data_IF_029699692858
#
_entry.id   IF_029699692858
#
_cell.length_a   1.000
_cell.length_b   1.000
_cell.length_c   1.000
_cell.angle_alpha   90.00
_cell.angle_beta   90.00
_cell.angle_gamma   90.00
#
_symmetry.space_group_name_H-M   'P 1'
#
loop_
_entity.id
_entity.type
_entity.pdbx_description
1 polymer ?
#
# COMPACT_ATOMS: atom_id res chain seq x y z
N UNK A 1 11.25 3.13 -40.39
CA UNK A 1 10.88 2.30 -41.23
C UNK A 1 11.45 1.10 -41.63
N UNK A 2 10.93 0.13 -41.54
CA UNK A 2 11.54 -1.23 -41.86
C UNK A 2 10.84 -2.14 -42.71
N UNK A 3 11.40 -2.47 -43.44
CA UNK A 3 10.32 -3.01 -44.67
C UNK A 3 10.45 -4.34 -44.86
N UNK A 4 9.99 -5.26 -45.02
CA UNK A 4 10.08 -6.92 -44.84
C UNK A 4 10.38 -7.60 -46.73
N UNK A 5 10.83 -8.46 -46.44
CA UNK A 5 11.45 -8.72 -47.66
C UNK A 5 10.37 -9.20 -48.83
N UNK A 6 9.02 -8.67 -48.83
CA UNK A 6 7.87 -8.44 -50.24
C UNK A 6 7.85 -7.18 -49.84
N UNK A 7 8.44 -5.89 -49.81
CA UNK A 7 8.08 -4.13 -49.73
C UNK A 7 7.00 -3.88 -49.46
N UNK A 8 6.67 -4.68 -48.26
CA UNK A 8 5.59 -4.08 -47.37
C UNK A 8 5.97 -3.42 -46.62
N UNK A 9 5.06 -2.04 -46.40
CA UNK A 9 5.42 -0.89 -45.16
C UNK A 9 4.52 -1.94 -44.27
N UNK A 10 5.47 -2.97 -43.36
CA UNK A 10 4.69 -2.98 -42.18
C UNK A 10 5.07 -2.12 -40.88
N UNK A 11 3.57 -1.49 -40.56
CA UNK A 11 3.65 -0.60 -40.03
C UNK A 11 3.81 -1.51 -38.11
N UNK A 12 4.62 -1.72 -37.79
CA UNK A 12 5.24 -2.70 -36.40
C UNK A 12 4.37 -2.32 -35.26
N UNK A 13 3.71 -1.06 -35.58
CA UNK A 13 2.43 -0.24 -34.16
C UNK A 13 1.38 -1.33 -34.60
N UNK A 14 0.77 -1.85 -35.41
CA UNK A 14 -0.87 -2.68 -35.47
C UNK A 14 -0.28 -4.12 -34.73
N UNK A 15 0.78 -4.18 -34.96
CA UNK A 15 0.63 -6.03 -34.71
C UNK A 15 1.57 -6.07 -33.06
N UNK A 16 1.92 -4.77 -32.00
CA UNK A 16 2.11 -5.23 -31.16
C UNK A 16 2.43 -3.82 -30.12
N UNK A 17 1.60 -3.70 -28.89
CA UNK A 17 1.98 -2.37 -28.14
C UNK A 17 3.46 -2.03 -27.86
N UNK A 18 4.38 -1.42 -28.28
CA UNK A 18 5.46 -1.05 -28.42
C UNK A 18 5.32 0.62 -28.22
N UNK A 19 6.03 0.95 -26.85
CA UNK A 19 5.98 2.57 -26.60
C UNK A 19 7.09 3.25 -27.64
N UNK A 20 5.86 4.45 -28.21
CA UNK A 20 6.64 5.01 -28.90
C UNK A 20 6.29 5.20 -30.39
N UNK A 21 5.30 4.01 -30.36
CA UNK A 21 4.34 4.31 -32.11
C UNK A 21 3.30 4.80 -31.70
N UNK A 22 2.70 5.70 -32.45
CA UNK A 22 1.30 7.07 -32.37
C UNK A 22 0.24 6.14 -33.33
N UNK A 23 -0.66 5.65 -33.04
CA UNK A 23 -1.77 5.16 -34.24
C UNK A 23 -2.86 5.88 -33.81
N UNK A 24 -3.03 6.89 -35.28
CA UNK A 24 -4.15 7.31 -35.08
C UNK A 24 -6.32 7.23 -34.75
N UNK A 25 -5.80 5.41 -34.77
CA UNK A 25 -6.96 5.24 -34.89
C UNK A 25 -7.10 4.24 -33.41
N UNK A 26 -6.28 5.08 -32.62
CA UNK A 26 -6.65 4.17 -31.40
C UNK A 26 -6.87 5.54 -30.07
N UNK A 27 -7.06 6.29 -30.93
CA UNK A 27 -7.40 7.85 -29.80
C UNK A 27 -8.86 7.17 -29.98
N UNK A 28 -9.25 7.74 -28.40
CA UNK A 28 -10.59 7.68 -27.90
C UNK A 28 -10.96 6.08 -27.71
N UNK A 29 -9.91 4.37 -27.90
CA UNK A 29 -10.25 3.69 -27.34
C UNK A 29 -9.81 3.21 -25.81
N UNK A 30 -10.57 2.93 -25.44
CA UNK A 30 -9.89 2.13 -23.59
C UNK A 30 -9.39 1.26 -23.85
N UNK A 31 -7.99 1.37 -22.78
CA UNK A 31 -6.76 0.57 -23.19
C UNK A 31 -7.76 -0.48 -22.45
N UNK A 32 -7.08 -2.47 -23.15
CA UNK A 32 -7.15 -3.46 -22.58
C UNK A 32 -6.64 -3.41 -21.04
N UNK A 33 -6.12 -2.52 -20.38
CA UNK A 33 -5.69 -2.97 -18.82
C UNK A 33 -7.15 -2.59 -18.06
N UNK A 34 -6.88 -3.91 -16.87
CA UNK A 34 -8.05 -3.98 -16.03
C UNK A 34 -8.16 -2.35 -15.30
N UNK A 35 -9.16 -2.13 -15.12
CA UNK A 35 -9.65 -0.98 -14.18
C UNK A 35 -8.94 -1.00 -12.64
N UNK A 36 -8.58 -2.23 -12.27
CA UNK A 36 -7.70 -2.79 -11.15
C UNK A 36 -6.36 -3.85 -11.35
N UNK A 37 -5.55 -3.31 -11.50
CA UNK A 37 -4.35 -4.18 -11.59
C UNK A 37 -3.83 -4.26 -10.46
N UNK A 38 -3.17 -3.38 -9.39
CA UNK A 38 -2.85 -2.97 -8.62
C UNK A 38 -3.53 -3.43 -7.14
N UNK A 39 -3.40 -4.45 -6.49
CA UNK A 39 -4.01 -4.63 -5.16
C UNK A 39 -2.74 -4.45 -4.52
N UNK A 40 -3.18 -3.45 -3.29
CA UNK A 40 -2.10 -3.05 -2.27
C UNK A 40 -1.44 -4.41 -1.61
N UNK A 41 -0.66 -4.28 -0.89
CA UNK A 41 0.23 -5.06 0.09
C UNK A 41 -0.41 -5.56 1.03
N UNK A 42 0.16 -7.02 1.81
CA UNK A 42 -0.42 -7.34 2.13
C UNK A 42 -0.30 -6.81 3.95
N UNK A 43 -1.22 -6.64 4.86
CA UNK A 43 -0.90 -6.13 6.21
C UNK A 43 -0.97 -6.75 7.09
N UNK A 44 -0.29 -7.51 7.87
CA UNK A 44 0.23 -8.09 9.13
C UNK A 44 0.34 -7.33 10.20
N UNK A 45 -0.80 -6.95 11.36
CA UNK A 45 -0.66 -6.18 12.43
C UNK A 45 -0.67 -7.12 13.68
N UNK A 46 0.13 -7.09 14.70
CA UNK A 46 -0.72 -7.45 16.00
C UNK A 46 -0.48 -6.81 16.99
N UNK A 47 -1.24 -6.21 17.81
CA UNK A 47 -1.48 -5.78 19.02
C UNK A 47 -1.80 -6.27 19.77
N UNK A 48 -1.26 -5.87 21.00
CA UNK A 48 -0.92 -6.21 22.22
C UNK A 48 -1.37 -5.45 23.47
N UNK A 49 -2.36 -5.96 24.95
CA UNK A 49 -2.51 -5.69 25.51
C UNK A 49 -2.08 -6.00 27.16
N UNK A 50 -1.76 -5.50 27.91
CA UNK A 50 -1.77 -6.11 29.34
C UNK A 50 -2.20 -5.29 30.20
N UNK A 51 -3.23 -5.79 31.26
CA UNK A 51 -4.38 -5.65 32.18
C UNK A 51 -3.81 -5.88 33.22
N UNK A 52 -3.14 -5.05 34.48
CA UNK A 52 -3.44 -5.70 35.16
C UNK A 52 -3.51 -4.95 36.78
N UNK A 53 -4.36 -5.33 37.34
CA UNK A 53 -4.94 -5.03 38.33
C UNK A 53 -4.32 -5.46 39.79
N UNK A 54 -2.97 -4.39 40.53
CA UNK A 54 -2.37 -5.04 41.78
C UNK A 54 -2.62 -4.43 42.80
N UNK A 55 -3.77 -5.44 43.85
CA UNK A 55 -4.18 -5.28 45.16
C UNK A 55 -3.49 -4.51 45.65
N UNK A 56 -3.35 -3.79 47.16
CA UNK A 56 -2.29 -2.90 47.53
C UNK A 56 -3.41 -3.21 49.36
N UNK A 57 -4.06 -2.63 49.51
CA UNK A 57 -4.86 -3.20 50.65
C UNK A 57 -6.49 -3.31 50.57
N UNK A 58 -7.22 -3.60 51.39
CA UNK A 58 -8.80 -3.78 51.17
C UNK A 58 -9.59 -2.56 50.37
N UNK A 59 -9.14 -1.79 50.60
CA UNK A 59 -9.53 -0.46 49.54
C UNK A 59 -8.97 -0.04 49.02
N UNK A 60 -7.50 -0.56 48.80
CA UNK A 60 -6.62 0.13 47.55
C UNK A 60 -6.18 -0.55 46.53
N UNK A 61 -6.51 -0.61 45.42
CA UNK A 61 -5.64 -1.25 44.27
C UNK A 61 -5.36 0.08 43.34
N UNK A 62 -4.78 -0.75 42.27
CA UNK A 62 -3.49 0.15 41.17
C UNK A 62 -3.82 -0.70 40.02
N UNK A 63 -4.37 -0.64 39.04
CA UNK A 63 -4.25 -0.08 37.38
C UNK A 63 -3.40 -0.36 36.87
N UNK A 64 -2.78 -1.32 36.21
CA UNK A 64 -1.43 -0.93 35.27
C UNK A 64 -2.36 -1.52 33.62
N UNK A 65 -2.15 -0.54 32.86
CA UNK A 65 -2.02 -0.74 31.47
C UNK A 65 -0.92 -0.27 30.49
N UNK A 66 -0.41 -1.50 29.84
CA UNK A 66 0.49 -1.55 29.20
C UNK A 66 -0.24 -1.82 27.20
N UNK A 67 -0.08 -1.06 26.29
CA UNK A 67 -0.60 -1.01 25.28
C UNK A 67 0.58 -0.94 24.13
N UNK A 68 0.84 -2.13 23.53
CA UNK A 68 1.66 -2.21 22.39
C UNK A 68 0.96 -2.43 20.77
N UNK A 69 1.20 -1.08 20.46
CA UNK A 69 0.74 -1.54 18.61
C UNK A 69 1.61 -2.08 17.90
N UNK A 70 1.28 -2.39 16.88
CA UNK A 70 2.48 -3.37 16.01
C UNK A 70 3.75 -3.93 16.99
N UNK A 71 3.46 -4.77 17.83
CA UNK A 71 4.16 -5.66 18.46
C UNK A 71 5.58 -6.23 17.67
N UNK A 72 5.30 -6.66 16.59
CA UNK A 72 6.22 -7.08 15.61
C UNK A 72 7.53 -6.20 14.84
N UNK A 73 6.81 -4.96 15.01
CA UNK A 73 7.51 -3.80 14.53
C UNK A 73 7.52 -4.07 12.94
N UNK A 74 6.37 -4.79 12.41
CA UNK A 74 6.39 -5.25 10.70
C UNK A 74 6.45 -3.55 10.23
N UNK A 75 6.86 -3.13 9.37
CA UNK A 75 6.60 -1.81 8.48
C UNK A 75 5.34 -2.21 7.35
N UNK A 76 4.66 -1.41 7.95
CA UNK A 76 3.04 -1.69 6.54
C UNK A 76 3.15 -0.45 5.53
N UNK A 77 2.86 -1.04 4.13
CA UNK A 77 2.69 -0.32 3.29
C UNK A 77 1.15 -0.04 2.92
N UNK A 78 0.87 1.46 2.29
CA UNK A 78 -0.53 1.75 1.75
C UNK A 78 -0.20 1.46 0.21
N UNK A 79 -1.86 1.73 -0.44
CA UNK A 79 -1.82 1.02 -1.83
C UNK A 79 -0.77 1.82 -2.52
N UNK A 80 -0.37 1.60 -3.66
CA UNK A 80 0.20 2.46 -4.89
C UNK A 80 -0.65 3.32 -5.22
N UNK A 81 0.16 4.48 -5.56
CA UNK A 81 -0.70 5.47 -6.27
C UNK A 81 -1.26 5.31 -7.56
N UNK A 82 -2.57 5.50 -7.74
CA UNK A 82 -3.27 4.88 -8.91
C UNK A 82 -3.80 6.45 -9.87
N UNK A 83 -3.14 7.24 -9.61
CA UNK A 83 -3.59 8.47 -10.09
C UNK A 83 -2.63 8.84 -11.49
N UNK A 84 -3.35 8.10 -12.72
CA UNK A 84 -2.37 7.94 -13.97
C UNK A 84 -2.00 9.65 -14.31
N UNK A 85 -2.28 10.41 -13.62
CA UNK A 85 -1.60 11.45 -14.21
C UNK A 85 -0.75 12.25 -13.69
N UNK A 86 -0.69 11.85 -12.47
CA UNK A 86 1.07 12.24 -11.86
C UNK A 86 2.03 11.25 -12.51
N UNK A 87 2.09 10.61 -13.12
CA UNK A 87 3.35 10.52 -14.22
C UNK A 87 4.06 9.42 -13.21
N UNK A 88 5.42 10.33 -12.65
CA UNK A 88 6.05 9.56 -12.21
C UNK A 88 6.28 9.15 -10.76
N UNK A 89 4.70 9.03 -10.45
CA UNK A 89 4.44 8.46 -8.96
C UNK A 89 3.33 7.38 -9.20
N UNK A 90 2.89 7.64 -10.32
CA UNK A 90 1.88 6.19 -10.88
C UNK A 90 2.59 4.93 -10.18
N UNK A 91 1.72 4.25 -9.46
CA UNK A 91 2.19 2.59 -9.47
C UNK A 91 3.05 2.58 -8.31
N UNK A 92 3.40 3.84 -7.55
CA UNK A 92 4.82 3.70 -6.35
C UNK A 92 4.12 3.86 -5.20
N UNK A 93 4.62 3.14 -4.17
CA UNK A 93 4.20 3.35 -2.67
C UNK A 93 4.60 4.48 -1.88
N UNK A 94 4.10 5.47 -1.42
CA UNK A 94 4.36 6.65 -0.92
C UNK A 94 4.19 6.86 0.39
N UNK A 95 3.62 6.14 0.80
CA UNK A 95 3.22 6.14 2.64
C UNK A 95 3.48 4.94 2.71
N UNK A 96 3.97 4.90 4.31
CA UNK A 96 4.18 3.93 5.18
C UNK A 96 2.79 3.83 6.54
N UNK A 97 2.51 2.88 6.98
CA UNK A 97 1.49 2.91 7.98
C UNK A 97 2.42 3.35 9.48
N UNK A 98 1.91 3.32 10.26
CA UNK A 98 2.44 4.48 11.80
C UNK A 98 3.43 2.79 12.65
N UNK A 99 4.66 3.41 12.57
CA UNK A 99 5.67 2.59 13.35
C UNK A 99 5.16 1.79 14.69
N UNK A 100 5.65 1.01 15.35
CA UNK A 100 5.51 0.66 16.94
C UNK A 100 5.67 1.70 17.79
N UNK A 101 4.31 1.44 18.30
CA UNK A 101 3.82 2.32 19.50
C UNK A 101 3.77 1.88 20.76
N UNK A 102 4.15 2.13 21.97
CA UNK A 102 3.72 1.74 23.09
C UNK A 102 3.39 2.82 24.09
N UNK A 103 2.16 2.54 24.85
CA UNK A 103 1.70 3.16 26.08
C UNK A 103 1.39 2.46 27.61
N UNK A 104 1.85 3.29 28.09
CA UNK A 104 1.73 2.93 29.75
C UNK A 104 1.06 3.58 30.30
N UNK A 105 -0.32 3.15 30.98
CA UNK A 105 -0.98 4.11 32.16
C UNK A 105 -0.69 3.70 33.22
N UNK A 106 -1.52 4.24 33.89
CA UNK A 106 -1.33 4.01 35.87
C UNK A 106 -2.48 4.64 36.35
N UNK A 107 -3.20 3.66 37.02
CA UNK A 107 -4.02 4.22 37.91
C UNK A 107 -4.61 3.98 39.38
N UNK A 108 -4.56 5.07 40.28
CA UNK A 108 -4.29 4.31 41.46
C UNK A 108 -5.55 5.02 42.46
N UNK A 109 -6.28 3.60 42.85
CA UNK A 109 -7.49 4.18 43.96
C UNK A 109 -7.13 4.17 45.15
N UNK A 110 -7.87 4.96 45.39
CA UNK A 110 -7.30 5.14 47.23
C UNK A 110 -8.74 4.76 48.51
#
# INVERSE_FOLDING_TARGET
MTFDALGNVNNLCSQQPVFGCYDPSLFGTLGTAKRTICCGPHISQTDFAILKTIPLSETKHLDFRAEFFNLFNHTQFFTPDGNTSDGSQFGQVTQARDPRLMQFALKFFF
#
